data_IF_274351118105
#
_entry.id   IF_274351118105
#
_cell.length_a   1.000
_cell.length_b   1.000
_cell.length_c   1.000
_cell.angle_alpha   90.00
_cell.angle_beta   90.00
_cell.angle_gamma   90.00
#
_symmetry.space_group_name_H-M   'P 1'
#
loop_
_entity.id
_entity.type
_entity.pdbx_description
1 polymer ?
#
# COMPACT_ATOMS: atom_id res chain seq x y z
N UNK A 1 29.70 0.84 -7.73
CA UNK A 1 29.15 2.07 -6.99
C UNK A 1 27.80 1.28 -7.39
N UNK A 2 27.19 1.00 -6.07
CA UNK A 2 25.54 0.75 -6.26
C UNK A 2 24.81 1.44 -6.94
N UNK A 3 23.93 0.55 -7.98
CA UNK A 3 22.91 1.46 -8.76
C UNK A 3 22.10 2.23 -8.22
N UNK A 4 21.55 3.59 -8.11
CA UNK A 4 20.93 4.33 -7.13
C UNK A 4 19.39 3.82 -7.91
N UNK A 5 19.36 3.11 -9.07
CA UNK A 5 18.38 2.83 -9.44
C UNK A 5 17.06 1.23 -8.43
N UNK A 6 17.92 0.47 -7.47
CA UNK A 6 18.07 -0.43 -7.07
C UNK A 6 17.46 0.07 -6.05
N UNK A 7 18.02 1.42 -5.15
CA UNK A 7 17.23 2.12 -3.87
C UNK A 7 16.21 2.63 -4.22
N UNK A 8 15.63 3.10 -5.26
CA UNK A 8 14.99 4.09 -5.60
C UNK A 8 13.50 2.94 -5.67
N UNK A 9 14.00 1.13 -6.58
CA UNK A 9 13.19 0.27 -6.73
C UNK A 9 12.29 0.07 -5.34
N UNK A 10 13.65 -0.09 -4.62
CA UNK A 10 13.37 -0.85 -3.23
C UNK A 10 12.15 0.05 -2.17
N UNK A 11 12.64 1.42 -2.50
CA UNK A 11 11.86 2.55 -2.04
C UNK A 11 9.95 2.53 -2.59
N UNK A 12 10.50 2.32 -3.68
CA UNK A 12 8.67 1.95 -4.42
C UNK A 12 7.87 0.73 -3.89
N UNK A 13 9.04 -0.35 -3.46
CA UNK A 13 8.07 -1.48 -3.29
C UNK A 13 7.89 -1.38 -1.28
N UNK A 14 8.47 -0.41 -0.79
CA UNK A 14 8.32 -0.09 0.61
C UNK A 14 7.29 1.20 0.78
N UNK A 15 6.92 2.36 -0.22
CA UNK A 15 6.13 2.88 -0.76
C UNK A 15 4.64 1.83 -1.20
N UNK A 16 4.44 1.15 -1.55
CA UNK A 16 3.64 0.32 -1.89
C UNK A 16 2.77 -0.22 -0.87
N UNK A 17 3.93 -1.08 -0.26
CA UNK A 17 3.40 -1.88 0.90
C UNK A 17 2.57 -1.20 2.21
N UNK A 18 3.42 -0.40 1.63
CA UNK A 18 2.98 1.18 3.10
C UNK A 18 1.28 1.80 2.56
N UNK A 19 1.26 1.96 1.40
CA UNK A 19 -0.14 2.45 0.92
C UNK A 19 -1.19 1.80 0.95
N UNK A 20 -1.03 0.19 0.06
CA UNK A 20 -1.58 -1.01 0.70
C UNK A 20 -2.26 -1.51 2.06
N UNK A 21 -1.07 -1.96 2.71
CA UNK A 21 -1.98 -1.69 3.99
C UNK A 21 -2.55 -0.95 5.00
N UNK A 22 -2.23 0.68 4.79
CA UNK A 22 -3.16 1.71 5.33
C UNK A 22 -4.60 1.84 4.04
N UNK A 23 -4.59 1.59 3.03
CA UNK A 23 -5.58 1.61 2.35
C UNK A 23 -6.62 -0.27 2.00
N UNK A 24 -6.00 -1.07 2.21
CA UNK A 24 -6.77 -2.61 2.44
C UNK A 24 -7.30 -2.91 3.80
N UNK A 25 -5.93 -2.45 4.62
CA UNK A 25 -6.24 -3.25 6.28
C UNK A 25 -7.31 -2.43 6.86
N UNK A 26 -6.58 -0.61 6.95
CA UNK A 26 -7.32 -0.20 8.26
C UNK A 26 -8.27 0.77 7.24
N UNK A 27 -8.42 1.70 6.20
CA UNK A 27 -9.32 2.30 5.63
C UNK A 27 -10.89 1.62 5.17
N UNK A 28 -10.07 0.50 4.41
CA UNK A 28 -11.12 -1.06 4.09
C UNK A 28 -11.56 -1.40 4.89
N UNK A 29 -11.21 -1.49 6.02
CA UNK A 29 -11.73 -2.31 7.17
C UNK A 29 -13.06 -1.31 8.12
N UNK A 30 -12.84 -0.07 7.88
CA UNK A 30 -13.81 0.76 8.35
C UNK A 30 -15.09 1.23 7.69
N UNK A 31 -14.89 0.99 6.11
CA UNK A 31 -15.57 2.33 4.97
C UNK A 31 -17.13 2.00 4.86
N UNK A 32 -17.68 0.66 5.86
CA UNK A 32 -18.55 0.45 5.65
C UNK A 32 -19.76 1.11 6.99
N UNK A 33 -19.04 1.43 7.59
CA UNK A 33 -18.67 1.83 9.43
C UNK A 33 -19.05 3.29 9.76
N UNK A 34 -17.91 3.91 8.90
CA UNK A 34 -17.57 5.20 8.70
C UNK A 34 -17.59 6.00 7.81
N UNK A 35 -17.58 7.23 6.87
CA UNK A 35 -17.16 7.83 5.90
C UNK A 35 -15.81 8.03 5.80
N UNK A 36 -15.39 8.13 4.90
CA UNK A 36 -14.03 7.89 4.44
C UNK A 36 -13.14 8.96 5.25
N UNK A 37 -13.53 10.64 5.52
CA UNK A 37 -13.34 11.46 5.89
C UNK A 37 -13.16 11.31 7.49
N UNK A 38 -14.39 10.48 7.79
CA UNK A 38 -14.11 10.68 9.03
C UNK A 38 -13.28 9.58 9.32
N UNK A 39 -12.74 8.43 8.74
CA UNK A 39 -11.61 7.54 9.04
C UNK A 39 -10.57 8.20 9.05
N UNK A 40 -10.51 9.42 8.06
CA UNK A 40 -9.05 9.74 7.86
C UNK A 40 -8.75 11.01 8.85
N UNK A 41 -9.77 11.45 9.95
CA UNK A 41 -9.65 12.31 10.87
C UNK A 41 -9.39 11.93 12.03
N UNK A 42 -9.81 10.48 12.04
CA UNK A 42 -9.82 10.02 13.50
C UNK A 42 -7.96 9.37 13.20
N UNK A 43 -7.82 8.85 12.18
CA UNK A 43 -6.48 8.11 11.97
C UNK A 43 -5.60 9.23 12.39
N UNK A 44 -5.96 10.75 11.89
CA UNK A 44 -4.87 11.91 12.06
C UNK A 44 -4.86 12.12 13.72
N UNK A 45 -5.94 12.14 13.98
CA UNK A 45 -5.88 12.46 15.96
C UNK A 45 -5.14 11.19 16.33
N UNK A 46 -5.50 9.83 16.06
CA UNK A 46 -4.88 8.56 16.91
C UNK A 46 -3.35 8.69 16.92
N UNK A 47 -3.14 9.30 15.41
CA UNK A 47 -1.70 9.00 15.18
C UNK A 47 -1.04 10.15 15.56
N UNK A 48 -1.06 11.10 15.70
CA UNK A 48 -1.03 12.52 15.95
C UNK A 48 0.00 12.95 14.67
N UNK A 49 -0.29 12.33 13.38
CA UNK A 49 0.32 13.27 12.35
C UNK A 49 -1.38 13.94 11.89
N UNK A 50 -0.79 14.88 10.81
CA UNK A 50 -1.91 15.87 10.41
C UNK A 50 -2.34 15.26 8.66
N UNK A 51 -3.55 15.21 8.45
CA UNK A 51 -4.49 14.90 7.93
C UNK A 51 -4.01 14.93 6.50
N UNK A 52 -2.96 15.70 5.93
CA UNK A 52 -2.57 15.75 4.56
C UNK A 52 -1.80 14.83 4.49
N UNK A 53 -0.96 14.25 5.84
CA UNK A 53 0.08 12.98 5.63
C UNK A 53 -0.31 11.84 5.65
N UNK A 54 -1.83 11.63 5.99
CA UNK A 54 -2.55 10.46 5.99
C UNK A 54 -2.63 10.53 4.52
N UNK A 55 -3.73 11.26 3.75
CA UNK A 55 -3.56 11.53 2.76
C UNK A 55 -2.27 11.02 1.88
N UNK A 56 -0.84 11.43 2.21
CA UNK A 56 -0.15 10.90 1.42
C UNK A 56 0.22 10.10 1.59
N UNK A 57 0.52 9.34 2.62
CA UNK A 57 0.79 7.65 3.11
C UNK A 57 -0.32 6.58 2.40
N UNK A 58 -1.45 7.43 2.12
CA UNK A 58 -2.85 6.15 0.91
C UNK A 58 -2.52 6.21 -0.58
N UNK A 59 -1.45 7.38 -0.67
CA UNK A 59 -1.61 7.78 -2.30
C UNK A 59 -0.42 7.75 -2.99
N UNK A 60 0.95 8.29 -1.93
CA UNK A 60 1.78 8.75 -2.65
C UNK A 60 3.35 7.87 -2.07
N UNK A 61 2.34 7.16 -1.14
CA UNK A 61 3.15 6.31 0.16
C UNK A 61 4.67 7.06 0.65
N UNK A 62 5.03 7.48 1.99
CA UNK A 62 6.37 7.60 2.43
C UNK A 62 6.56 6.15 2.86
N UNK A 63 7.82 5.98 2.33
CA UNK A 63 8.38 4.83 3.43
C UNK A 63 8.18 4.65 4.36
N UNK A 64 7.71 3.74 5.25
CA UNK A 64 7.07 3.58 6.92
C UNK A 64 8.26 2.95 7.35
N UNK A 65 9.04 3.81 8.47
CA UNK A 65 9.61 2.94 9.55
C UNK A 65 8.86 2.23 10.39
N UNK A 66 9.15 0.90 11.00
CA UNK A 66 8.21 0.21 11.71
C UNK A 66 7.44 0.62 12.76
N UNK A 67 7.74 2.32 13.45
CA UNK A 67 6.77 3.03 13.89
C UNK A 67 5.65 3.26 13.61
N UNK A 68 5.76 3.84 12.14
CA UNK A 68 4.54 4.22 11.47
C UNK A 68 3.12 3.27 11.53
N UNK A 69 3.86 1.44 11.05
CA UNK A 69 2.97 0.79 11.04
C UNK A 69 2.82 0.50 12.36
N UNK A 70 3.43 0.25 13.37
CA UNK A 70 2.81 0.19 14.31
C UNK A 70 1.91 0.89 15.15
N UNK A 71 2.14 2.33 14.69
CA UNK A 71 0.76 3.78 14.82
C UNK A 71 -0.14 3.74 14.41
N UNK A 72 -0.24 3.08 13.29
CA UNK A 72 -1.49 2.86 12.36
C UNK A 72 -2.12 1.96 12.88
N UNK A 73 -1.60 0.82 13.11
CA UNK A 73 -2.05 -0.68 13.13
C UNK A 73 -2.57 -0.33 14.89
N UNK A 74 -2.08 0.69 15.83
CA UNK A 74 -2.63 0.20 17.12
C UNK A 74 -4.13 1.47 17.08
N UNK A 75 -3.86 2.62 16.32
CA UNK A 75 -4.92 3.44 15.90
C UNK A 75 -5.86 2.70 15.59
N UNK A 76 -6.11 1.96 14.39
CA UNK A 76 -7.13 0.71 14.08
C UNK A 76 -8.00 0.04 15.14
N UNK A 77 -6.75 -0.65 15.49
CA UNK A 77 -7.10 -1.56 16.84
C UNK A 77 -8.02 -0.27 18.06
N UNK A 78 -8.20 0.89 18.59
CA UNK A 78 -8.82 1.83 19.47
C UNK A 78 -9.90 2.27 18.50
N UNK A 79 -9.87 2.14 17.12
CA UNK A 79 -10.82 2.61 16.42
C UNK A 79 -12.13 1.33 16.50
N UNK A 80 -11.72 0.09 16.74
CA UNK A 80 -12.25 -0.77 16.43
C UNK A 80 -12.91 -1.22 17.88
N UNK A 81 -12.13 -0.75 18.73
CA UNK A 81 -12.84 -0.91 20.22
C UNK A 81 -13.67 0.45 20.58
N UNK A 82 -13.77 1.65 20.51
CA UNK A 82 -14.67 2.51 20.36
C UNK A 82 -16.23 2.04 19.59
N UNK A 83 -15.79 1.70 18.58
CA UNK A 83 -16.91 1.65 17.84
C UNK A 83 -18.11 0.80 18.50
N UNK A 84 -17.17 -0.78 19.03
CA UNK A 84 -17.85 -1.66 19.59
C UNK A 84 -18.08 -0.98 20.58
N UNK A 85 -18.08 -0.24 21.40
CA UNK A 85 -18.40 0.20 22.97
C UNK A 85 -19.30 1.48 22.49
N UNK A 86 -19.67 2.14 21.07
CA UNK A 86 -20.53 3.15 20.89
C UNK A 86 -19.96 4.34 21.32
N UNK A 87 -18.96 4.71 21.12
CA UNK A 87 -18.14 6.00 22.21
C UNK A 87 -17.66 6.60 21.17
N UNK A 88 -17.73 6.73 20.01
CA UNK A 88 -17.31 7.27 18.55
C UNK A 88 -18.40 7.99 18.27
N UNK A 89 -17.83 9.10 17.76
CA UNK A 89 -19.65 10.19 17.27
C UNK A 89 -19.71 10.11 16.47
N UNK A 90 -19.13 9.64 15.46
CA UNK A 90 -19.22 9.99 14.09
C UNK A 90 -19.53 8.40 13.24
N UNK A 91 -20.35 7.72 14.16
CA UNK A 91 -21.09 6.59 13.49
C UNK A 91 -21.86 6.24 12.51
N UNK A 92 -22.07 5.83 11.88
CA UNK A 92 -23.13 5.16 10.79
C UNK A 92 -24.56 4.33 11.84
N UNK A 93 -25.49 4.64 11.97
CA UNK A 93 -26.26 4.47 12.81
C UNK A 93 -26.77 2.83 12.91
N UNK A 94 -26.35 2.20 11.76
CA UNK A 94 -26.73 1.21 11.29
C UNK A 94 -25.97 -0.46 10.84
N UNK A 95 -24.90 -0.15 11.02
CA UNK A 95 -23.95 -1.22 10.62
C UNK A 95 -23.09 -1.93 11.95
N UNK A 96 -23.09 -2.81 11.73
CA UNK A 96 -22.86 -3.82 12.72
C UNK A 96 -21.02 -3.80 13.38
N UNK A 97 -20.56 -3.21 14.38
CA UNK A 97 -19.18 -2.87 13.88
C UNK A 97 -18.62 -3.77 14.67
N UNK A 98 -18.99 -5.53 14.95
CA UNK A 98 -18.78 -7.00 14.77
C UNK A 98 -18.23 -7.37 14.05
N UNK A 99 -18.29 -6.65 12.40
CA UNK A 99 -18.08 -7.16 11.03
C UNK A 99 -16.29 -6.46 10.93
N UNK A 100 -15.90 -5.76 11.79
CA UNK A 100 -14.60 -5.07 11.37
C UNK A 100 -13.81 -6.01 11.74
N UNK A 101 -12.92 -6.44 10.53
CA UNK A 101 -12.40 -7.12 10.35
C UNK A 101 -10.74 -6.63 10.64
N UNK A 102 -10.12 -6.49 11.42
CA UNK A 102 -8.81 -6.12 11.52
C UNK A 102 -7.73 -7.26 11.22
N UNK A 103 -7.02 -7.42 10.43
CA UNK A 103 -6.18 -8.57 10.27
C UNK A 103 -4.99 -8.78 11.70
N UNK A 104 -4.77 -9.65 12.25
CA UNK A 104 -3.76 -10.14 12.56
C UNK A 104 -2.15 -9.79 12.61
N UNK A 105 -1.24 -9.59 12.87
CA UNK A 105 0.10 -8.78 12.96
C UNK A 105 0.54 -10.49 11.63
N UNK A 106 0.59 -11.62 12.60
CA UNK A 106 0.60 -13.10 11.87
C UNK A 106 0.25 -13.29 10.07
N UNK A 107 -1.21 -12.72 10.16
CA UNK A 107 -2.43 -12.96 9.10
C UNK A 107 -1.47 -11.57 7.90
N UNK A 108 -1.07 -9.93 8.15
CA UNK A 108 -0.79 -9.24 7.92
C UNK A 108 0.89 -9.38 7.19
N UNK A 109 1.52 -10.68 8.10
CA UNK A 109 2.96 -10.87 7.57
C UNK A 109 2.64 -11.83 6.51
N UNK A 110 2.06 -12.60 6.99
CA UNK A 110 1.19 -13.55 5.65
C UNK A 110 1.27 -13.29 4.15
N UNK A 111 0.13 -11.77 4.12
CA UNK A 111 -0.65 -11.78 3.19
C UNK A 111 0.86 -10.58 2.26
N UNK A 112 1.36 -10.08 3.04
CA UNK A 112 2.54 -9.17 2.18
C UNK A 112 3.96 -9.83 2.53
N UNK A 113 4.39 -11.00 2.67
CA UNK A 113 5.56 -11.85 2.61
C UNK A 113 6.18 -11.66 1.67
N UNK A 114 5.93 -12.09 0.28
CA UNK A 114 6.90 -11.88 -0.65
C UNK A 114 6.58 -10.53 -0.81
N UNK A 115 6.31 -9.23 -0.45
CA UNK A 115 6.70 -7.92 -1.10
C UNK A 115 7.57 -7.30 0.06
N UNK A 116 7.33 -7.89 1.44
CA UNK A 116 8.85 -8.14 2.53
C UNK A 116 10.04 -8.62 2.31
N UNK A 117 10.04 -9.81 1.29
CA UNK A 117 10.90 -10.37 0.78
C UNK A 117 11.87 -10.14 -0.06
N UNK A 118 11.29 -9.12 -1.29
CA UNK A 118 11.56 -8.59 -2.18
C UNK A 118 12.49 -7.49 -1.34
N UNK A 119 11.88 -6.72 -0.91
CA UNK A 119 12.62 -5.20 -0.34
C UNK A 119 13.66 -5.47 0.60
N UNK A 120 13.70 -6.55 0.99
CA UNK A 120 15.20 -7.50 2.19
C UNK A 120 15.91 -7.79 0.90
N UNK A 121 15.78 -8.29 -0.25
CA UNK A 121 16.43 -9.00 -1.14
C UNK A 121 16.89 -8.19 -1.94
N UNK A 122 16.31 -6.97 -2.43
CA UNK A 122 16.55 -5.86 -3.12
C UNK A 122 18.14 -5.17 -2.50
N UNK A 123 18.00 -5.20 -1.30
CA UNK A 123 19.40 -4.50 -0.81
C UNK A 123 20.58 -5.23 -1.18
N UNK A 124 20.75 -6.29 -1.37
CA UNK A 124 21.54 -7.64 -1.73
C UNK A 124 22.06 -7.58 -3.18
N UNK A 125 20.98 -6.96 -4.04
CA UNK A 125 21.32 -7.15 -5.68
C UNK A 125 21.82 -6.10 -6.44
N UNK A 126 22.65 -6.54 -7.74
CA UNK A 126 23.90 -6.35 -7.84
C UNK A 126 23.44 -5.39 -9.64
N UNK A 127 22.42 -5.93 -10.06
CA UNK A 127 22.36 -5.18 -11.53
C UNK A 127 20.61 -5.23 -11.31
N UNK A 128 19.91 -4.17 -11.67
CA UNK A 128 18.97 -3.33 -11.97
C UNK A 128 18.01 -4.58 -12.52
N UNK A 129 18.34 -5.06 -13.88
CA UNK A 129 17.88 -6.17 -14.40
C UNK A 129 17.86 -7.14 -14.02
N UNK A 130 18.48 -7.77 -13.55
CA UNK A 130 18.62 -9.26 -12.69
C UNK A 130 17.39 -9.20 -11.37
N UNK A 131 17.85 -7.83 -10.60
CA UNK A 131 16.99 -7.53 -9.94
C UNK A 131 15.51 -7.28 -10.47
N UNK A 132 14.99 -6.66 -11.59
CA UNK A 132 13.83 -6.97 -12.00
C UNK A 132 13.22 -8.44 -12.44
N UNK A 133 13.87 -9.20 -12.68
CA UNK A 133 13.31 -10.78 -13.02
C UNK A 133 13.31 -11.61 -12.00
N UNK A 134 13.98 -11.44 -11.15
CA UNK A 134 13.98 -11.74 -9.62
C UNK A 134 13.06 -10.90 -8.72
N UNK A 135 12.67 -10.21 -8.88
CA UNK A 135 11.35 -9.63 -8.29
C UNK A 135 10.43 -9.59 -8.88
N UNK A 136 10.41 -9.96 -10.11
CA UNK A 136 9.24 -9.33 -11.19
C UNK A 136 7.87 -9.58 -11.00
N UNK A 137 6.91 -10.35 -9.85
CA UNK A 137 5.85 -10.37 -9.58
C UNK A 137 5.35 -9.41 -8.69
N UNK A 138 5.97 -8.70 -7.51
CA UNK A 138 6.46 -7.66 -6.85
C UNK A 138 6.41 -6.45 -7.81
N UNK A 139 7.55 -6.49 -8.63
CA UNK A 139 7.79 -5.22 -9.45
C UNK A 139 6.29 -4.99 -10.16
N UNK A 140 6.13 -5.72 -10.95
CA UNK A 140 4.63 -5.84 -11.78
C UNK A 140 3.35 -5.43 -10.71
N UNK A 141 3.32 -5.62 -10.20
CA UNK A 141 2.51 -5.24 -9.04
C UNK A 141 2.66 -3.84 -8.62
N UNK A 142 3.67 -3.37 -8.37
CA UNK A 142 4.01 -1.85 -7.71
C UNK A 142 3.80 -1.14 -8.92
N UNK A 143 4.10 -1.81 -10.50
CA UNK A 143 4.09 -0.82 -11.09
C UNK A 143 2.21 -0.70 -11.58
N UNK A 144 1.88 -1.65 -11.46
CA UNK A 144 0.23 -1.46 -11.89
C UNK A 144 -0.41 -0.63 -10.70
N UNK A 145 0.17 -0.61 -9.60
CA UNK A 145 -0.71 0.12 -8.85
C UNK A 145 -0.28 1.43 -8.67
N UNK A 146 0.66 2.01 -8.95
CA UNK A 146 1.41 3.53 -9.45
C UNK A 146 0.52 4.12 -10.77
N UNK A 147 0.06 3.08 -11.35
CA UNK A 147 -0.75 3.50 -12.91
C UNK A 147 -1.76 4.03 -12.38
N UNK A 148 -2.27 3.08 -11.50
CA UNK A 148 -4.35 3.87 -10.76
C UNK A 148 -3.40 4.73 -9.67
N UNK A 149 -2.86 4.74 -9.23
CA UNK A 149 -2.44 5.92 -8.15
C UNK A 149 -0.95 6.58 -8.65
N UNK A 150 -1.17 7.41 -9.36
CA UNK A 150 0.34 8.62 -9.87
C UNK A 150 0.98 8.94 -8.44
N UNK A 151 2.39 9.20 -8.65
CA UNK A 151 2.97 9.92 -7.71
C UNK A 151 2.67 11.23 -7.66
N UNK A 152 2.71 12.13 -6.48
CA UNK A 152 2.69 13.56 -6.57
C UNK A 152 4.36 14.10 -8.06
N UNK A 153 4.07 15.18 -8.06
CA UNK A 153 4.61 15.71 -9.14
C UNK A 153 6.26 15.93 -9.00
N UNK A 154 6.47 16.22 -7.52
CA UNK A 154 7.60 16.03 -6.41
C UNK A 154 8.82 14.71 -6.66
N UNK A 155 8.08 13.54 -7.01
CA UNK A 155 8.88 12.57 -7.01
C UNK A 155 9.28 12.21 -8.55
N UNK A 156 9.83 12.89 -8.97
CA UNK A 156 10.57 12.99 -10.67
C UNK A 156 11.59 11.68 -10.85
N UNK A 157 12.29 11.43 -9.98
CA UNK A 157 12.99 9.96 -9.96
C UNK A 157 12.62 8.70 -9.82
N UNK A 158 11.69 8.70 -8.71
CA UNK A 158 10.43 7.26 -8.73
C UNK A 158 9.70 7.03 -10.04
N UNK A 159 9.17 8.38 -10.22
CA UNK A 159 8.43 8.39 -11.50
C UNK A 159 8.69 7.78 -12.95
N UNK A 160 10.20 8.86 -12.93
CA UNK A 160 11.14 8.13 -14.33
C UNK A 160 11.29 6.96 -14.10
N UNK A 161 11.42 6.19 -13.07
CA UNK A 161 11.74 4.65 -13.15
C UNK A 161 10.47 3.96 -13.46
N UNK A 162 9.82 4.01 -12.64
CA UNK A 162 8.17 3.77 -13.34
C UNK A 162 7.61 4.00 -14.46
N UNK A 163 7.95 4.84 -15.18
CA UNK A 163 8.03 4.70 -17.23
C UNK A 163 8.97 3.77 -17.68
N UNK A 164 10.34 3.86 -17.11
CA UNK A 164 11.39 2.68 -17.42
C UNK A 164 11.01 1.27 -17.54
N UNK A 165 10.56 0.89 -15.92
CA UNK A 165 9.60 -0.39 -15.97
C UNK A 165 8.57 -0.09 -16.67
N UNK A 166 7.72 0.46 -16.89
CA UNK A 166 6.47 0.64 -17.74
C UNK A 166 6.26 0.03 -18.96
N UNK A 167 7.81 0.38 -19.63
CA UNK A 167 8.52 0.43 -20.97
C UNK A 167 8.78 -1.15 -21.19
N UNK A 168 9.10 -1.75 -20.29
CA UNK A 168 9.62 -3.02 -20.62
C UNK A 168 9.00 -3.95 -20.94
N UNK A 169 9.30 -4.71 -21.93
CA UNK A 169 8.72 -5.66 -22.68
C UNK A 169 7.96 -6.63 -22.07
N UNK A 170 8.94 -6.91 -20.73
CA UNK A 170 8.45 -8.47 -19.78
C UNK A 170 7.21 -7.95 -19.21
N UNK A 171 6.75 -6.47 -18.73
CA UNK A 171 5.74 -6.00 -17.81
C UNK A 171 4.77 -5.98 -18.42
N UNK A 172 4.86 -4.89 -20.15
CA UNK A 172 3.97 -4.89 -21.03
C UNK A 172 3.17 -6.15 -21.54
N UNK A 173 3.64 -7.39 -21.72
CA UNK A 173 3.93 -8.77 -22.12
C UNK A 173 2.17 -9.18 -21.20
N UNK A 174 3.28 -9.37 -19.64
CA UNK A 174 2.02 -9.93 -18.56
C UNK A 174 0.69 -8.59 -18.46
N UNK A 175 1.04 -7.32 -18.83
CA UNK A 175 -0.38 -6.76 -18.82
C UNK A 175 -1.12 -7.17 -19.86
N UNK A 176 -0.86 -6.87 -20.79
CA UNK A 176 -1.28 -7.59 -22.40
C UNK A 176 -2.11 -8.87 -21.92
N UNK A 177 -1.87 -9.82 -21.61
CA UNK A 177 -1.80 -11.43 -20.81
C UNK A 177 -3.52 -10.95 -20.18
N UNK A 178 -3.19 -10.50 -18.92
CA UNK A 178 -3.65 -10.38 -17.41
C UNK A 178 -5.32 -9.06 -18.32
N UNK A 179 -4.96 -8.38 -19.19
CA UNK A 179 -6.19 -7.90 -19.44
C UNK A 179 -7.07 -8.66 -20.76
N UNK A 180 -6.57 -9.15 -21.81
CA UNK A 180 -6.82 -10.78 -22.32
C UNK A 180 -7.59 -11.29 -21.92
N UNK A 181 -7.40 -11.72 -20.71
CA UNK A 181 -7.45 -12.77 -19.48
C UNK A 181 -8.60 -12.40 -18.36
N UNK A 182 -8.91 -11.06 -18.35
CA UNK A 182 -10.30 -10.63 -18.14
C UNK A 182 -11.24 -10.48 -19.15
N UNK A 183 -11.22 -9.71 -20.27
CA UNK A 183 -12.07 -9.52 -21.22
C UNK A 183 -12.90 -11.29 -21.26
N UNK A 184 -12.04 -12.25 -21.52
CA UNK A 184 -12.56 -13.98 -21.97
C UNK A 184 -13.50 -13.81 -20.55
N UNK A 185 -12.96 -13.44 -19.19
CA UNK A 185 -14.05 -13.87 -18.21
C UNK A 185 -15.28 -12.98 -17.75
N UNK A 186 -15.79 -11.75 -18.70
CA UNK A 186 -17.04 -11.09 -18.71
C UNK A 186 -17.32 -10.97 -20.20
N UNK A 187 -17.29 -11.70 -21.30
CA UNK A 187 -17.81 -11.94 -22.79
C UNK A 187 -18.00 -13.10 -22.89
#
# INVERSE_FOLDING_TARGET
MKDKRLRNLRELCEMYLCSSFITEEIISAFKEHLAQKDIRRILSEKTGRELNSIYRDERAGNVFNAIMLIRYWKAALEMKKELINGTMSSFTKNSNPSNISILEIEEIIRKYAETIESVSELDGEIEFDEAVENHFDVIYRVVEYYEKNPLPGNRMVKKQLLIELNERPDIRERKNKMRTERMKRYG
#
